data_IF_008226864584
#
_entry.id   IF_008226864584
#
_cell.length_a   1.000
_cell.length_b   1.000
_cell.length_c   1.000
_cell.angle_alpha   90.00
_cell.angle_beta   90.00
_cell.angle_gamma   90.00
#
_symmetry.space_group_name_H-M   'P 1'
#
loop_
_entity.id
_entity.type
_entity.pdbx_description
1 polymer ?
#
# COMPACT_ATOMS: atom_id res chain seq x y z
N UNK A 1 -11.65 49.91 -9.87
CA UNK A 1 -12.72 49.81 -11.27
C UNK A 1 -12.27 48.58 -11.90
N UNK A 2 -13.02 47.46 -11.78
CA UNK A 2 -12.28 46.45 -12.67
C UNK A 2 -12.92 46.57 -14.09
N UNK A 3 -11.86 46.77 -14.83
CA UNK A 3 -12.23 46.53 -16.34
C UNK A 3 -12.93 45.61 -17.03
N UNK A 4 -14.10 45.34 -17.15
CA UNK A 4 -15.43 44.50 -17.63
C UNK A 4 -14.47 43.98 -18.76
N UNK A 5 -13.86 42.65 -19.11
CA UNK A 5 -13.37 42.66 -20.19
C UNK A 5 -14.68 42.65 -21.32
N UNK A 6 -14.58 42.74 -22.66
CA UNK A 6 -15.40 42.94 -23.63
C UNK A 6 -15.94 41.18 -24.07
N UNK A 7 -17.21 41.27 -23.89
CA UNK A 7 -17.72 39.65 -23.95
C UNK A 7 -17.85 39.74 -25.48
N UNK A 8 -17.04 38.90 -25.70
CA UNK A 8 -16.75 38.12 -27.36
C UNK A 8 -18.11 38.06 -27.38
N UNK A 9 -18.87 38.41 -27.96
CA UNK A 9 -20.48 38.15 -28.56
C UNK A 9 -19.84 36.50 -29.74
N UNK A 10 -20.12 36.08 -29.71
CA UNK A 10 -20.03 34.73 -30.68
C UNK A 10 -21.61 34.63 -31.31
N UNK A 11 -21.09 34.45 -32.88
CA UNK A 11 -22.07 34.28 -33.84
C UNK A 11 -23.18 33.37 -33.85
N UNK A 12 -24.65 33.32 -33.73
CA UNK A 12 -25.90 32.41 -33.71
C UNK A 12 -25.14 31.24 -34.37
N UNK A 13 -24.79 31.53 -35.34
CA UNK A 13 -24.39 30.36 -36.47
C UNK A 13 -23.38 29.41 -35.68
N UNK A 14 -21.70 29.90 -35.12
CA UNK A 14 -21.20 28.93 -34.09
C UNK A 14 -22.07 28.46 -33.24
N UNK A 15 -22.78 29.24 -32.05
CA UNK A 15 -23.63 28.45 -31.43
C UNK A 15 -24.38 27.33 -31.57
N UNK A 16 -25.00 27.27 -33.05
CA UNK A 16 -25.91 26.39 -33.66
C UNK A 16 -24.88 24.95 -34.49
N UNK A 17 -23.90 25.84 -34.44
CA UNK A 17 -22.83 24.12 -35.03
C UNK A 17 -22.47 23.61 -33.67
N UNK A 18 -22.45 24.40 -32.67
CA UNK A 18 -21.82 23.62 -31.49
C UNK A 18 -22.90 23.00 -31.06
N UNK A 19 -24.50 23.10 -31.39
CA UNK A 19 -25.34 22.66 -30.60
C UNK A 19 -25.30 20.73 -30.97
N UNK A 20 -25.15 20.99 -32.65
CA UNK A 20 -25.35 20.13 -33.69
C UNK A 20 -24.01 19.14 -33.08
N UNK A 21 -22.95 19.33 -32.99
CA UNK A 21 -21.85 18.53 -33.03
C UNK A 21 -22.06 17.42 -31.55
N UNK A 22 -22.55 18.38 -30.82
CA UNK A 22 -22.93 18.49 -29.32
C UNK A 22 -24.26 16.96 -29.21
N UNK A 23 -25.24 17.03 -30.36
CA UNK A 23 -26.15 15.91 -30.94
C UNK A 23 -25.26 14.94 -30.97
N UNK A 24 -24.77 15.15 -32.19
CA UNK A 24 -23.98 13.95 -32.99
C UNK A 24 -23.03 13.36 -32.08
N UNK A 25 -22.64 13.42 -30.87
CA UNK A 25 -22.19 12.43 -29.83
C UNK A 25 -20.52 13.41 -29.54
N UNK A 26 -20.23 14.29 -30.43
CA UNK A 26 -18.78 14.94 -29.55
C UNK A 26 -18.86 15.36 -28.18
N UNK A 27 -17.62 15.71 -27.59
CA UNK A 27 -17.14 16.19 -26.20
C UNK A 27 -17.03 17.54 -26.44
N UNK A 28 -17.39 18.14 -25.34
CA UNK A 28 -17.20 19.70 -24.75
C UNK A 28 -15.58 19.95 -25.27
N UNK A 29 -14.51 19.32 -25.40
CA UNK A 29 -13.40 18.98 -25.38
C UNK A 29 -13.03 19.22 -27.03
N UNK A 30 -13.51 18.15 -28.02
CA UNK A 30 -13.67 17.82 -28.81
C UNK A 30 -14.18 19.18 -29.94
N UNK A 31 -15.25 19.91 -29.27
CA UNK A 31 -15.92 21.01 -29.70
C UNK A 31 -15.19 22.02 -29.42
N UNK A 32 -14.66 22.21 -28.45
CA UNK A 32 -13.60 23.48 -28.00
C UNK A 32 -12.34 22.93 -29.14
N UNK A 33 -11.70 22.37 -29.24
CA UNK A 33 -10.81 21.70 -30.44
C UNK A 33 -11.31 22.27 -31.31
N UNK A 34 -12.28 22.15 -32.41
CA UNK A 34 -12.94 22.42 -33.55
C UNK A 34 -13.50 24.11 -33.73
N UNK A 35 -13.85 24.39 -32.75
CA UNK A 35 -14.53 25.98 -32.80
C UNK A 35 -13.26 26.80 -32.54
N UNK A 36 -12.46 26.44 -31.93
CA UNK A 36 -11.34 27.25 -31.11
C UNK A 36 -11.78 27.97 -30.14
N UNK A 37 -13.19 27.89 -29.25
CA UNK A 37 -13.85 28.37 -28.13
C UNK A 37 -13.70 28.24 -26.76
N UNK A 38 -13.76 28.84 -26.08
CA UNK A 38 -13.35 28.65 -24.39
C UNK A 38 -14.47 27.44 -23.81
N UNK A 39 -14.13 26.55 -23.24
CA UNK A 39 -14.94 25.34 -22.51
C UNK A 39 -16.26 25.39 -22.14
N UNK A 40 -15.91 26.53 -21.07
CA UNK A 40 -17.03 27.36 -20.43
C UNK A 40 -18.44 27.68 -21.27
N UNK A 41 -17.77 28.35 -22.53
CA UNK A 41 -18.67 29.07 -23.45
C UNK A 41 -19.71 28.17 -23.80
N UNK A 42 -18.80 26.92 -24.08
CA UNK A 42 -19.42 25.71 -24.88
C UNK A 42 -20.66 24.87 -23.93
N UNK A 43 -19.72 24.78 -22.98
CA UNK A 43 -20.82 24.09 -22.25
C UNK A 43 -22.27 25.04 -21.64
N UNK A 44 -21.88 26.50 -21.95
CA UNK A 44 -23.43 27.05 -21.17
C UNK A 44 -24.43 26.48 -22.41
N UNK A 45 -23.78 26.79 -23.95
CA UNK A 45 -24.65 26.50 -24.88
C UNK A 45 -25.74 25.13 -24.95
N UNK A 46 -24.47 24.22 -24.39
CA UNK A 46 -24.42 22.38 -24.81
C UNK A 46 -25.06 21.57 -23.36
N UNK A 47 -24.84 22.67 -22.33
CA UNK A 47 -24.81 21.37 -21.11
C UNK A 47 -26.01 20.75 -21.08
N UNK A 48 -27.15 21.02 -21.56
CA UNK A 48 -28.78 20.94 -21.42
C UNK A 48 -28.94 19.43 -22.60
N UNK A 49 -27.93 19.12 -23.34
CA UNK A 49 -28.02 18.08 -24.21
C UNK A 49 -27.49 16.77 -23.57
N UNK A 50 -27.99 16.02 -23.44
CA UNK A 50 -27.76 14.57 -23.03
C UNK A 50 -27.29 13.16 -24.09
N UNK A 51 -26.19 12.93 -23.87
CA UNK A 51 -25.47 12.25 -24.26
C UNK A 51 -26.66 10.85 -24.49
N UNK A 52 -26.60 9.97 -25.35
CA UNK A 52 -27.45 8.60 -25.74
C UNK A 52 -26.14 7.61 -24.96
N UNK A 53 -26.23 6.31 -24.61
CA UNK A 53 -25.94 5.47 -24.10
C UNK A 53 -24.71 5.12 -25.03
N UNK A 54 -25.14 5.33 -26.69
CA UNK A 54 -24.46 4.81 -27.25
C UNK A 54 -23.26 5.47 -27.69
N UNK A 55 -23.44 6.99 -27.58
CA UNK A 55 -22.49 7.89 -28.07
C UNK A 55 -21.55 7.79 -26.65
N UNK A 56 -21.50 7.58 -25.82
CA UNK A 56 -21.23 7.67 -24.61
C UNK A 56 -19.91 6.50 -24.65
N UNK A 57 -20.94 5.06 -24.82
CA UNK A 57 -19.91 3.93 -25.30
C UNK A 57 -18.84 4.63 -26.26
N UNK A 58 -19.58 5.37 -28.06
CA UNK A 58 -18.28 5.68 -28.59
C UNK A 58 -17.12 6.51 -28.09
N UNK A 59 -17.66 7.16 -27.16
CA UNK A 59 -16.40 8.88 -26.44
C UNK A 59 -15.58 7.31 -25.50
N UNK A 60 -16.47 6.84 -24.97
CA UNK A 60 -15.33 5.60 -23.87
C UNK A 60 -14.23 4.98 -24.64
N UNK A 61 -15.18 4.26 -25.88
CA UNK A 61 -13.75 3.88 -26.86
C UNK A 61 -13.43 4.35 -27.60
N UNK A 62 -13.05 5.73 -27.97
CA UNK A 62 -12.17 6.91 -28.62
C UNK A 62 -11.15 7.38 -27.08
N UNK A 63 -11.59 7.14 -25.90
CA UNK A 63 -10.74 8.15 -24.95
C UNK A 63 -9.81 6.56 -24.51
N UNK A 64 -10.40 5.56 -24.73
CA UNK A 64 -9.77 4.24 -24.39
C UNK A 64 -8.56 3.83 -25.69
N UNK A 65 -8.69 4.27 -26.39
CA UNK A 65 -8.12 3.98 -28.04
C UNK A 65 -6.82 4.68 -27.32
N UNK A 66 -5.87 4.08 -27.57
CA UNK A 66 -4.55 4.19 -26.80
C UNK A 66 -3.77 5.65 -27.30
N UNK A 67 -4.12 6.90 -26.24
CA UNK A 67 -3.37 8.19 -26.18
C UNK A 67 -1.70 8.29 -26.20
N UNK A 68 -1.27 7.21 -26.10
CA UNK A 68 -0.12 7.56 -26.12
C UNK A 68 0.55 6.18 -27.27
N UNK A 69 1.12 6.36 -28.42
CA UNK A 69 1.79 5.70 -29.72
C UNK A 69 2.73 4.86 -28.89
N UNK A 70 2.56 3.66 -29.59
CA UNK A 70 3.45 2.42 -28.96
C UNK A 70 4.78 2.20 -28.61
N UNK A 71 5.59 3.57 -29.34
CA UNK A 71 6.72 3.97 -29.48
C UNK A 71 7.20 4.84 -28.11
N UNK A 72 6.13 5.66 -27.93
CA UNK A 72 6.48 6.32 -26.71
C UNK A 72 5.91 5.90 -25.04
N UNK A 73 4.72 4.85 -25.07
CA UNK A 73 5.27 4.07 -24.11
C UNK A 73 6.38 3.07 -23.88
N UNK A 74 6.76 2.33 -25.02
CA UNK A 74 8.07 1.90 -24.68
C UNK A 74 9.57 2.71 -24.41
N UNK A 75 9.51 3.95 -24.91
CA UNK A 75 10.35 5.08 -24.58
C UNK A 75 10.03 5.66 -22.97
N UNK A 76 8.82 5.68 -22.61
CA UNK A 76 8.78 6.04 -21.02
C UNK A 76 8.77 4.66 -20.32
N UNK A 77 9.02 3.58 -20.33
CA UNK A 77 8.97 2.11 -19.92
C UNK A 77 10.81 2.36 -19.96
N UNK A 78 11.16 2.18 -20.96
CA UNK A 78 13.01 2.36 -20.66
C UNK A 78 13.46 3.44 -19.79
N UNK A 79 12.93 4.67 -19.67
CA UNK A 79 13.28 5.73 -19.19
C UNK A 79 13.26 5.43 -17.68
N UNK A 80 11.35 5.07 -17.40
CA UNK A 80 11.34 4.16 -15.92
C UNK A 80 11.80 3.61 -15.08
N UNK A 81 12.39 2.59 -16.20
CA UNK A 81 13.01 1.77 -15.68
C UNK A 81 14.60 1.81 -15.20
N UNK A 82 15.25 2.85 -16.32
CA UNK A 82 16.38 3.23 -15.81
C UNK A 82 16.49 4.26 -14.40
N UNK A 83 15.37 5.47 -14.76
CA UNK A 83 15.37 6.18 -13.24
C UNK A 83 14.88 5.50 -12.08
N UNK A 84 13.73 4.75 -12.24
CA UNK A 84 13.95 3.73 -10.83
C UNK A 84 14.77 2.75 -10.61
N UNK A 85 15.76 2.86 -11.59
CA UNK A 85 16.86 1.36 -11.00
C UNK A 85 17.49 1.60 -10.06
N UNK A 86 17.34 3.08 -9.14
CA UNK A 86 18.22 3.00 -7.83
C UNK A 86 17.64 2.99 -6.83
N UNK A 87 16.18 2.48 -6.95
CA UNK A 87 15.47 2.44 -6.04
C UNK A 87 14.86 0.73 -6.16
N UNK A 88 15.34 0.00 -7.20
CA UNK A 88 15.42 -1.63 -7.03
C UNK A 88 16.48 -2.29 -7.15
N UNK A 89 17.40 -1.51 -6.65
CA UNK A 89 19.25 -1.94 -6.12
C UNK A 89 18.59 -2.61 -5.25
N UNK A 90 18.87 -3.52 -4.98
CA UNK A 90 18.03 -4.30 -3.69
C UNK A 90 19.50 -4.09 -2.40
N UNK A 91 19.63 -3.77 -1.61
CA UNK A 91 20.43 -2.78 -0.76
C UNK A 91 21.72 -3.99 0.23
N UNK A 92 20.61 -5.12 0.05
CA UNK A 92 21.10 -6.58 0.78
C UNK A 92 21.56 -7.62 -0.03
N UNK A 93 22.14 -8.28 0.18
CA UNK A 93 22.17 -10.26 -0.11
C UNK A 93 21.51 -10.72 0.65
N UNK A 94 21.41 -11.84 0.68
CA UNK A 94 21.16 -12.47 1.99
C UNK A 94 22.49 -13.36 2.20
N UNK A 95 23.36 -13.38 1.68
CA UNK A 95 24.86 -13.81 2.53
C UNK A 95 25.63 -12.78 3.02
N UNK A 96 25.16 -11.38 2.46
CA UNK A 96 25.96 -10.61 3.33
C UNK A 96 25.30 -10.53 4.86
N UNK A 97 24.00 -10.55 4.74
CA UNK A 97 23.16 -10.28 6.16
C UNK A 97 23.71 -11.43 6.87
N UNK A 98 23.49 -12.80 6.66
CA UNK A 98 24.19 -14.32 6.99
C UNK A 98 25.55 -13.61 7.52
N UNK A 99 26.77 -13.24 6.51
CA UNK A 99 27.54 -12.99 7.69
C UNK A 99 27.89 -11.96 8.40
N UNK A 100 26.97 -10.88 8.54
CA UNK A 100 26.59 -9.98 9.35
C UNK A 100 26.18 -10.39 11.18
N UNK A 101 25.41 -11.68 10.84
CA UNK A 101 25.23 -12.24 11.79
C UNK A 101 26.26 -13.19 12.89
N UNK A 102 27.10 -13.82 11.19
CA UNK A 102 28.08 -14.41 11.91
C UNK A 102 29.51 -13.65 12.77
N UNK A 103 29.69 -12.60 11.99
CA UNK A 103 30.66 -11.20 12.48
C UNK A 103 30.35 -10.96 13.75
N UNK A 104 28.85 -10.69 14.05
CA UNK A 104 28.04 -10.68 15.71
C UNK A 104 28.64 -12.03 16.18
N UNK A 105 28.27 -12.68 15.98
CA UNK A 105 28.41 -14.34 16.94
C UNK A 105 29.61 -14.09 17.44
N UNK A 106 30.48 -14.50 16.15
CA UNK A 106 32.16 -14.59 16.43
C UNK A 106 32.81 -13.30 17.10
N UNK A 107 32.01 -11.81 17.27
CA UNK A 107 32.85 -10.93 18.24
C UNK A 107 32.15 -11.05 19.49
N UNK A 108 30.96 -11.80 19.89
CA UNK A 108 30.31 -11.38 21.62
C UNK A 108 30.02 -12.80 21.78
N UNK A 109 30.66 -13.62 21.13
CA UNK A 109 30.32 -15.20 21.61
C UNK A 109 28.68 -15.76 22.03
N UNK A 110 27.77 -14.70 21.60
CA UNK A 110 26.30 -15.11 21.61
C UNK A 110 25.68 -14.76 20.48
N UNK A 111 24.64 -15.00 20.40
CA UNK A 111 23.37 -14.70 19.15
C UNK A 111 22.75 -13.63 19.47
N UNK A 112 22.64 -13.14 18.26
CA UNK A 112 22.23 -10.95 18.38
C UNK A 112 20.80 -11.21 18.32
N UNK A 113 20.48 -10.10 19.54
CA UNK A 113 18.86 -10.69 19.51
C UNK A 113 18.63 -9.20 18.67
N UNK A 114 17.02 -9.33 17.39
CA UNK A 114 16.36 -8.89 16.82
C UNK A 114 16.67 -7.07 17.14
N UNK A 115 16.46 -6.86 18.17
CA UNK A 115 16.72 -5.24 18.54
C UNK A 115 18.14 -4.68 18.53
N UNK A 116 19.24 -5.63 18.05
CA UNK A 116 20.63 -5.24 18.31
C UNK A 116 20.73 -5.00 16.68
N UNK A 117 19.81 -4.89 16.16
CA UNK A 117 20.43 -4.82 14.32
C UNK A 117 19.32 -4.07 13.87
N UNK A 118 19.54 -2.56 13.57
CA UNK A 118 18.47 -1.88 13.00
C UNK A 118 17.88 -2.16 11.14
N UNK A 119 18.51 -3.63 11.11
CA UNK A 119 18.01 -4.07 9.75
C UNK A 119 16.98 -4.64 9.94
N UNK A 120 16.01 -5.65 10.88
CA UNK A 120 15.25 -6.18 10.78
C UNK A 120 14.46 -6.53 9.83
N UNK A 121 13.58 -5.35 9.68
CA UNK A 121 13.13 -5.68 8.55
C UNK A 121 13.46 -6.38 7.15
N UNK A 122 14.97 -6.45 6.60
CA UNK A 122 15.44 -6.73 5.68
C UNK A 122 15.67 -8.25 5.87
N UNK A 123 15.77 -8.74 7.17
CA UNK A 123 16.12 -9.83 7.46
C UNK A 123 14.88 -10.66 7.35
N UNK A 124 13.49 -9.95 8.07
CA UNK A 124 12.21 -10.58 7.82
C UNK A 124 11.67 -10.58 6.31
N UNK A 125 12.10 -9.94 5.56
CA UNK A 125 11.49 -9.33 4.27
C UNK A 125 12.18 -10.58 3.21
N UNK A 126 13.62 -11.09 3.84
CA UNK A 126 14.33 -12.34 3.03
C UNK A 126 14.20 -13.67 3.53
N UNK A 127 13.94 -13.54 5.01
CA UNK A 127 14.21 -14.86 5.71
C UNK A 127 12.65 -15.09 6.41
N UNK A 128 11.84 -14.41 5.91
CA UNK A 128 10.35 -14.67 6.63
C UNK A 128 10.75 -14.29 8.08
N UNK A 129 11.51 -14.89 9.27
CA UNK A 129 11.74 -14.41 10.24
C UNK A 129 12.95 -14.17 10.66
N UNK A 130 13.19 -13.55 11.85
CA UNK A 130 14.66 -13.31 12.67
C UNK A 130 15.15 -15.05 13.12
N UNK A 131 14.53 -15.91 13.63
CA UNK A 131 14.71 -16.99 13.89
C UNK A 131 15.26 -18.20 12.72
N UNK A 132 14.50 -18.10 11.34
CA UNK A 132 15.04 -18.84 10.03
C UNK A 132 16.37 -17.70 9.40
N UNK A 133 16.52 -16.37 9.67
CA UNK A 133 17.97 -16.20 9.40
C UNK A 133 18.78 -16.47 10.28
N UNK A 134 18.57 -16.93 11.41
CA UNK A 134 19.57 -17.23 12.58
C UNK A 134 20.01 -18.57 11.82
N UNK A 135 19.14 -19.66 12.11
CA UNK A 135 19.14 -21.05 11.59
C UNK A 135 19.82 -21.20 10.15
N UNK A 136 19.50 -20.14 9.06
CA UNK A 136 20.43 -20.02 8.07
C UNK A 136 21.70 -19.49 8.03
N UNK A 137 22.45 -18.78 9.26
CA UNK A 137 23.85 -18.73 9.29
C UNK A 137 24.12 -19.47 9.79
N UNK A 138 23.84 -20.88 10.19
CA UNK A 138 24.08 -22.25 10.77
C UNK A 138 24.36 -22.01 12.44
N UNK A 139 23.24 -21.00 13.24
CA UNK A 139 23.29 -21.19 14.47
C UNK A 139 21.64 -21.44 15.18
N UNK A 140 21.79 -21.75 16.40
CA UNK A 140 20.51 -22.83 17.11
C UNK A 140 19.77 -21.12 17.60
N UNK A 141 18.57 -20.71 17.14
CA UNK A 141 18.12 -19.72 17.35
C UNK A 141 17.24 -20.08 19.11
N UNK A 142 17.16 -18.72 19.55
CA UNK A 142 16.16 -18.89 20.78
C UNK A 142 15.06 -19.13 20.89
N UNK A 143 14.69 -20.30 21.70
CA UNK A 143 13.09 -20.79 21.52
C UNK A 143 12.08 -19.47 22.34
N UNK A 144 11.39 -19.40 21.32
CA UNK A 144 10.15 -18.65 22.02
C UNK A 144 9.72 -19.88 22.61
N UNK A 145 9.52 -19.24 24.24
CA UNK A 145 8.79 -19.88 25.37
C UNK A 145 7.70 -19.29 25.66
N UNK A 146 7.11 -17.72 25.10
CA UNK A 146 5.79 -16.85 25.74
C UNK A 146 4.95 -16.98 24.72
N UNK A 147 5.02 -18.16 23.46
CA UNK A 147 3.60 -18.47 22.63
C UNK A 147 3.56 -19.58 22.81
N UNK A 148 3.36 -20.41 23.16
CA UNK A 148 3.23 -21.96 23.34
C UNK A 148 2.20 -22.12 24.79
N UNK A 149 1.29 -22.82 24.21
CA UNK A 149 0.17 -23.00 25.36
C UNK A 149 0.84 -24.11 26.23
N UNK A 150 1.57 -23.77 27.66
CA UNK A 150 1.87 -25.17 28.60
C UNK A 150 0.75 -25.04 29.86
N UNK A 151 0.67 -26.08 30.44
CA UNK A 151 -0.10 -27.23 31.39
C UNK A 151 0.60 -26.71 32.71
N UNK A 152 0.37 -25.68 34.20
CA UNK A 152 0.46 -25.56 35.01
C UNK A 152 0.12 -26.91 35.98
N UNK A 153 1.02 -27.03 36.75
CA UNK A 153 1.10 -27.81 38.19
C UNK A 153 -0.68 -27.97 38.55
N UNK A 154 -1.46 -27.13 38.42
CA UNK A 154 -2.79 -27.27 38.98
C UNK A 154 -3.77 -27.92 37.80
N UNK A 155 -2.96 -27.97 36.62
CA UNK A 155 -3.64 -28.48 35.49
C UNK A 155 -4.50 -27.33 34.20
N UNK A 156 -4.45 -26.54 34.69
CA UNK A 156 -4.68 -25.04 33.94
C UNK A 156 -3.81 -24.75 32.92
N UNK A 157 -4.68 -24.59 31.65
CA UNK A 157 -3.94 -24.59 30.17
C UNK A 157 -3.59 -23.09 30.40
N UNK A 158 -2.29 -22.53 30.62
CA UNK A 158 -2.09 -20.86 30.29
C UNK A 158 -1.28 -20.63 29.04
N UNK A 159 -2.09 -19.46 28.41
CA UNK A 159 -1.21 -18.92 27.42
C UNK A 159 -0.05 -18.36 27.22
N UNK A 160 0.50 -18.13 28.59
CA UNK A 160 1.72 -17.85 28.48
C UNK A 160 2.85 -18.76 29.39
N UNK A 161 4.45 -19.04 28.99
CA UNK A 161 5.00 -19.23 30.22
C UNK A 161 4.91 -18.28 31.70
N UNK A 162 4.60 -16.98 31.38
CA UNK A 162 4.73 -16.55 32.66
C UNK A 162 3.21 -16.72 33.44
N UNK A 163 2.21 -16.83 32.72
CA UNK A 163 1.29 -17.36 32.99
C UNK A 163 1.60 -18.76 33.91
N UNK A 164 1.74 -19.48 33.75
CA UNK A 164 2.33 -21.15 34.41
C UNK A 164 3.16 -20.53 35.92
N UNK A 165 3.89 -19.84 35.29
CA UNK A 165 4.67 -19.12 36.55
C UNK A 165 4.20 -18.80 37.76
N UNK A 166 3.34 -18.19 37.67
CA UNK A 166 2.26 -17.01 38.38
C UNK A 166 1.47 -18.32 39.09
N UNK A 167 1.07 -19.07 38.41
CA UNK A 167 -0.22 -20.00 38.77
C UNK A 167 0.29 -21.02 39.44
N UNK A 168 1.75 -22.03 38.90
CA UNK A 168 2.52 -22.78 39.62
C UNK A 168 2.73 -22.17 41.42
N UNK A 169 2.74 -20.80 41.13
CA UNK A 169 3.33 -19.58 42.57
C UNK A 169 2.04 -20.11 43.27
N UNK A 170 0.92 -19.53 42.89
CA UNK A 170 -0.26 -19.40 43.92
C UNK A 170 -0.85 -20.78 44.20
N UNK A 171 -0.57 -22.26 43.31
CA UNK A 171 -0.62 -23.55 43.76
C UNK A 171 -0.07 -23.93 45.03
N UNK A 172 1.49 -23.30 44.72
CA UNK A 172 2.15 -23.69 45.84
C UNK A 172 2.37 -23.11 47.34
N UNK A 173 0.86 -21.57 47.19
CA UNK A 173 0.92 -21.24 48.51
C UNK A 173 -0.68 -21.40 48.67
N UNK A 174 -1.47 -22.02 47.95
CA UNK A 174 -2.55 -22.89 48.48
C UNK A 174 -3.57 -21.68 48.19
N UNK A 175 -3.10 -20.58 47.23
CA UNK A 175 -4.24 -19.54 46.71
C UNK A 175 -5.03 -20.52 45.89
N UNK A 176 -6.46 -20.57 45.69
CA UNK A 176 -6.98 -20.90 44.09
C UNK A 176 -7.10 -19.75 43.40
N UNK A 177 -6.41 -19.99 41.91
CA UNK A 177 -6.72 -18.94 40.76
C UNK A 177 -8.29 -18.95 40.30
N UNK A 178 -8.81 -19.90 41.09
CA UNK A 178 -10.46 -19.41 40.73
C UNK A 178 -11.61 -18.77 41.58
N UNK A 179 -10.84 -18.12 42.73
CA UNK A 179 -10.88 -17.24 43.70
C UNK A 179 -10.51 -16.05 43.44
N UNK A 180 -9.43 -15.95 42.70
CA UNK A 180 -9.42 -14.47 42.29
C UNK A 180 -9.65 -13.99 40.80
N UNK A 181 -10.33 -14.92 39.89
CA UNK A 181 -11.03 -14.26 38.47
C UNK A 181 -12.68 -14.10 38.93
N UNK A 182 -13.09 -14.42 40.52
CA UNK A 182 -14.42 -14.51 40.72
C UNK A 182 -14.58 -12.64 41.17
N UNK A 183 -13.63 -12.73 41.51
CA UNK A 183 -13.67 -11.13 42.49
C UNK A 183 -13.20 -9.43 41.32
N UNK A 184 -12.78 -10.47 40.24
CA UNK A 184 -12.78 -8.77 39.11
C UNK A 184 -13.64 -8.55 38.21
N UNK A 185 -14.57 -10.10 38.08
CA UNK A 185 -16.07 -9.54 37.00
C UNK A 185 -17.20 -9.14 37.62
N UNK A 186 -17.26 -8.05 38.90
CA UNK A 186 -17.93 -7.39 39.15
C UNK A 186 -17.92 -6.00 39.18
N UNK A 187 -18.96 -5.92 37.85
CA UNK A 187 -19.54 -4.44 37.23
C UNK A 187 -20.29 -5.20 36.36
#
# INVERSE_FOLDING_TARGET
MKKGSKRILHSEETKATARKLRSEGFTHREIKKKLGIALSTIFDWTGHTVLTSEQRKAVLQRNYSKTFPERRIEQLSKQARKNLSRYWKIPYNKDELISKIRIFYNKNGRIPMKREFDMYREYKKRFCSWNMAIEAAGLIPHKVIFSTRVMAKDGHICDSFAETLIDDWLHYNKVSTLEIFRTVSID
#
